data_IF_185778193171
#
_entry.id   IF_185778193171
#
_cell.length_a   1.000
_cell.length_b   1.000
_cell.length_c   1.000
_cell.angle_alpha   90.00
_cell.angle_beta   90.00
_cell.angle_gamma   90.00
#
_symmetry.space_group_name_H-M   'P 1'
#
loop_
_entity.id
_entity.type
_entity.pdbx_description
1 polymer ?
#
# COMPACT_ATOMS: atom_id res chain seq x y z
N UNK A 1 26.36 3.50 -7.31
CA UNK A 1 25.06 3.23 -7.96
C UNK A 1 23.88 2.92 -6.89
N UNK A 2 22.75 3.59 -7.00
CA UNK A 2 21.56 2.91 -6.53
C UNK A 2 20.97 2.77 -7.18
N UNK A 3 20.43 1.18 -7.19
CA UNK A 3 19.59 1.18 -8.36
C UNK A 3 17.70 0.42 -7.46
N UNK A 4 17.14 1.66 -7.97
CA UNK A 4 16.01 1.09 -7.81
C UNK A 4 15.07 0.51 -8.53
N UNK A 5 13.99 -0.73 -7.38
CA UNK A 5 13.42 -1.46 -8.43
C UNK A 5 11.64 -0.63 -7.96
N UNK A 6 11.23 -0.64 -8.69
CA UNK A 6 9.33 -0.08 -8.99
C UNK A 6 8.63 -1.23 -9.17
N UNK A 7 8.09 -1.40 -8.06
CA UNK A 7 6.97 -2.17 -8.45
C UNK A 7 5.55 -1.76 -8.47
N UNK A 8 4.98 -1.34 -9.68
CA UNK A 8 3.30 -0.89 -9.29
C UNK A 8 2.41 -1.66 -9.18
N UNK A 9 1.71 -1.71 -7.96
CA UNK A 9 0.80 -2.57 -7.35
C UNK A 9 -0.47 -2.04 -7.15
N UNK A 10 -1.18 -2.28 -7.51
CA UNK A 10 -2.75 -1.70 -7.59
C UNK A 10 -3.24 -2.39 -6.40
N UNK A 11 -2.65 -3.64 -5.92
CA UNK A 11 -3.37 -4.95 -5.01
C UNK A 11 -1.82 -5.67 -4.53
N UNK A 12 -1.50 -5.57 -3.77
CA UNK A 12 -0.61 -6.57 -2.90
C UNK A 12 -1.48 -6.87 -1.94
N UNK A 13 -0.70 -8.31 -1.06
CA UNK A 13 -1.34 -8.74 -0.04
C UNK A 13 -0.84 -7.94 1.03
N UNK A 14 -1.58 -6.66 1.76
CA UNK A 14 -1.04 -5.41 2.72
C UNK A 14 -1.14 -6.21 3.96
N UNK A 15 -0.03 -5.67 4.89
CA UNK A 15 0.13 -5.74 6.34
C UNK A 15 0.33 -4.41 6.77
N UNK A 16 -1.02 -3.20 6.46
CA UNK A 16 -1.38 -2.18 6.77
C UNK A 16 -0.41 -1.30 5.53
N UNK A 17 0.91 -0.60 5.59
CA UNK A 17 0.82 0.45 4.99
C UNK A 17 2.59 -0.24 4.55
N UNK A 18 2.68 -1.61 4.88
CA UNK A 18 4.07 -2.54 4.22
C UNK A 18 3.27 -3.15 3.31
N UNK A 19 4.46 -4.14 2.83
CA UNK A 19 4.35 -4.83 1.82
C UNK A 19 4.72 -5.81 2.66
N UNK A 20 3.97 -7.49 2.54
CA UNK A 20 4.25 -8.37 3.11
C UNK A 20 5.85 -8.84 2.31
N UNK A 21 6.19 -9.05 1.06
CA UNK A 21 7.23 -9.22 0.18
C UNK A 21 8.39 -8.65 0.79
N UNK A 22 9.15 -8.79 2.13
CA UNK A 22 10.30 -8.51 2.02
C UNK A 22 11.95 -8.64 1.76
N UNK A 23 12.07 -9.65 1.01
CA UNK A 23 13.20 -10.03 -0.37
C UNK A 23 11.99 -9.98 -1.65
N UNK A 24 12.58 -9.08 -2.67
CA UNK A 24 11.77 -9.10 -3.85
C UNK A 24 12.34 -10.52 -4.79
N UNK A 25 13.62 -10.22 -4.93
CA UNK A 25 14.14 -11.26 -5.45
C UNK A 25 14.02 -13.23 -5.15
N UNK A 26 13.55 -13.21 -4.24
CA UNK A 26 13.08 -14.74 -3.79
C UNK A 26 12.38 -15.59 -4.73
N UNK A 27 12.86 -16.94 -4.70
CA UNK A 27 12.00 -17.46 -5.48
C UNK A 27 11.08 -17.75 -5.23
N UNK A 28 10.81 -17.87 -4.00
CA UNK A 28 9.72 -18.40 -3.09
C UNK A 28 8.58 -17.67 -3.54
N UNK A 29 8.59 -16.24 -3.63
CA UNK A 29 7.91 -15.30 -3.88
C UNK A 29 6.77 -15.71 -5.01
N UNK A 30 7.16 -16.76 -5.88
CA UNK A 30 5.89 -17.34 -6.72
C UNK A 30 4.94 -18.14 -6.23
N UNK A 31 5.29 -18.41 -5.12
CA UNK A 31 4.18 -19.17 -4.80
C UNK A 31 3.54 -18.75 -3.65
N UNK A 32 3.90 -17.69 -2.66
CA UNK A 32 3.53 -17.56 -1.47
C UNK A 32 2.91 -15.77 -2.49
N UNK A 33 3.45 -15.14 -2.88
CA UNK A 33 2.78 -13.87 -3.47
C UNK A 33 2.60 -13.83 -4.95
N UNK A 34 1.60 -14.84 -5.91
CA UNK A 34 1.57 -15.06 -7.10
C UNK A 34 0.99 -13.47 -7.88
N UNK A 35 0.44 -12.67 -6.72
CA UNK A 35 0.29 -11.25 -7.46
C UNK A 35 1.42 -10.34 -7.63
N UNK A 36 2.53 -10.57 -6.93
CA UNK A 36 3.84 -10.02 -6.67
C UNK A 36 4.35 -9.81 -7.83
N UNK A 37 4.49 -10.91 -8.27
CA UNK A 37 5.22 -11.59 -9.12
C UNK A 37 4.05 -11.48 -10.42
N UNK A 38 3.52 -11.42 -10.87
CA UNK A 38 2.48 -11.22 -12.03
C UNK A 38 2.77 -9.42 -12.11
N UNK A 39 3.06 -8.76 -11.44
CA UNK A 39 3.04 -7.26 -10.89
C UNK A 39 4.01 -6.45 -12.09
N UNK A 40 3.39 -5.23 -12.93
CA UNK A 40 4.22 -4.53 -13.53
C UNK A 40 5.81 -4.05 -12.78
N UNK A 41 6.73 -4.49 -13.30
CA UNK A 41 8.34 -4.35 -12.76
C UNK A 41 9.09 -3.16 -13.40
N UNK A 42 9.42 -1.94 -12.57
CA UNK A 42 9.95 -1.10 -13.18
C UNK A 42 11.51 -0.98 -12.26
N UNK A 43 12.20 -0.68 -13.01
CA UNK A 43 13.24 -0.59 -12.47
C UNK A 43 14.46 0.76 -13.41
N UNK A 44 15.17 1.69 -12.41
CA UNK A 44 16.01 2.82 -12.69
C UNK A 44 17.09 2.37 -11.83
N UNK A 45 18.27 2.77 -12.40
CA UNK A 45 19.60 3.00 -11.83
C UNK A 45 20.03 4.16 -11.81
N UNK A 46 19.64 5.09 -10.13
CA UNK A 46 20.75 5.92 -10.40
C UNK A 46 22.02 6.49 -10.18
N UNK A 47 22.19 7.45 -10.46
CA UNK A 47 23.68 8.60 -10.60
C UNK A 47 23.51 9.88 -9.83
N UNK A 48 24.93 10.09 -9.14
CA UNK A 48 24.55 11.58 -8.24
C UNK A 48 24.13 12.63 -9.44
N UNK A 49 23.31 13.22 -9.26
CA UNK A 49 22.49 14.47 -9.94
C UNK A 49 21.28 13.84 -10.69
N UNK A 50 20.92 12.29 -10.54
CA UNK A 50 19.48 12.25 -11.24
C UNK A 50 18.13 12.30 -9.80
N UNK A 51 17.30 12.95 -10.51
CA UNK A 51 16.17 12.67 -9.74
C UNK A 51 15.05 12.00 -10.37
N UNK A 52 14.53 11.10 -9.31
CA UNK A 52 13.14 10.48 -9.38
C UNK A 52 11.97 10.87 -8.87
N UNK A 53 10.86 10.77 -9.65
CA UNK A 53 9.66 10.76 -9.51
C UNK A 53 8.82 10.03 -8.69
N UNK A 54 8.47 9.23 -7.78
CA UNK A 54 7.99 8.19 -7.33
C UNK A 54 6.37 8.75 -7.33
N UNK A 55 5.38 8.42 -8.07
CA UNK A 55 3.82 8.68 -7.94
C UNK A 55 3.87 8.31 -6.28
N UNK A 56 2.68 8.82 -5.55
CA UNK A 56 1.75 8.25 -4.54
C UNK A 56 1.46 6.93 -4.80
N UNK A 57 1.47 6.01 -3.87
CA UNK A 57 1.08 4.56 -3.76
C UNK A 57 1.65 3.61 -4.79
N UNK A 58 3.23 4.08 -5.10
CA UNK A 58 3.78 3.07 -5.41
C UNK A 58 4.75 2.33 -4.66
N UNK A 59 4.73 1.08 -4.77
CA UNK A 59 5.55 0.18 -3.77
C UNK A 59 6.90 0.36 -4.58
N UNK A 60 8.02 0.50 -3.85
CA UNK A 60 9.16 0.65 -4.28
C UNK A 60 10.15 -0.27 -3.43
N UNK A 61 11.43 -0.51 -4.06
CA UNK A 61 12.81 -0.94 -2.79
C UNK A 61 13.73 -0.11 -3.45
N UNK A 62 14.98 0.31 -2.71
CA UNK A 62 15.98 0.65 -2.63
C UNK A 62 17.17 0.21 -2.38
N UNK A 63 18.31 -0.35 -3.49
CA UNK A 63 19.12 -1.26 -2.92
C UNK A 63 20.34 -0.04 -3.72
N UNK A 64 21.74 -0.04 -2.46
CA UNK A 64 22.46 0.76 -2.54
C UNK A 64 23.95 -0.08 -2.60
N UNK A 65 23.95 0.23 -4.26
CA UNK A 65 25.06 -0.74 -4.48
C UNK A 65 26.91 -0.26 -3.56
N UNK A 66 26.91 0.94 -3.37
CA UNK A 66 27.82 1.59 -2.54
C UNK A 66 27.22 2.58 -1.70
N UNK A 67 28.46 3.53 -0.95
CA UNK A 67 28.16 4.84 -0.01
C UNK A 67 27.01 5.80 -1.17
N UNK A 68 25.99 6.29 -0.24
CA UNK A 68 25.12 7.17 -1.25
C UNK A 68 24.35 8.44 -0.30
N UNK A 69 24.16 9.54 -0.90
CA UNK A 69 23.47 10.34 -0.14
C UNK A 69 22.13 10.32 -0.79
N UNK A 70 20.80 10.18 -0.02
CA UNK A 70 19.73 11.46 -1.32
C UNK A 70 18.98 11.80 -0.30
N UNK A 71 18.09 13.04 -1.04
CA UNK A 71 17.40 13.81 -0.36
C UNK A 71 15.80 12.95 -1.06
N UNK A 72 14.77 12.90 -0.17
CA UNK A 72 13.40 12.75 -0.27
C UNK A 72 12.32 13.96 -0.11
N UNK A 73 12.01 14.40 -1.17
CA UNK A 73 10.74 15.63 -0.82
C UNK A 73 9.70 14.85 -1.71
N UNK A 74 8.83 14.92 -0.15
CA UNK A 74 7.32 15.02 0.17
C UNK A 74 6.20 16.12 -0.56
N UNK A 75 5.35 15.97 -0.93
CA UNK A 75 4.45 16.77 -1.01
C UNK A 75 3.13 16.32 -0.96
N UNK A 76 2.13 17.70 -0.62
CA UNK A 76 0.51 17.00 -0.51
C UNK A 76 -0.24 17.32 -1.70
N UNK A 77 -0.75 16.73 -2.85
CA UNK A 77 -1.72 16.70 -4.34
C UNK A 77 -2.80 16.46 -3.93
N UNK A 78 -3.42 16.63 -2.88
CA UNK A 78 -4.66 16.96 -3.31
C UNK A 78 -5.36 17.87 -1.96
N UNK A 79 -6.70 18.58 -2.57
CA UNK A 79 -7.13 19.80 -2.19
C UNK A 79 -7.90 19.36 -1.02
N UNK A 80 -8.11 20.18 0.24
CA UNK A 80 -9.02 19.54 1.21
C UNK A 80 -8.32 20.28 2.48
N UNK A 81 -6.97 20.70 3.00
CA UNK A 81 -6.18 20.96 3.58
C UNK A 81 -6.28 20.05 4.66
N UNK A 82 -6.89 19.89 6.72
CA UNK A 82 -7.00 19.54 7.36
C UNK A 82 -8.07 18.48 7.25
N UNK A 83 -8.84 18.65 6.46
CA UNK A 83 -9.99 17.63 6.51
C UNK A 83 -9.26 16.54 5.77
N UNK A 84 -8.30 16.49 4.70
CA UNK A 84 -7.84 15.19 4.25
C UNK A 84 -6.63 14.85 4.42
N UNK A 85 -5.77 15.76 5.30
CA UNK A 85 -4.44 15.48 5.83
C UNK A 85 -4.23 15.54 7.25
N UNK A 86 -3.84 14.61 7.96
CA UNK A 86 -3.25 14.87 9.30
C UNK A 86 -2.58 16.20 9.63
N UNK A 87 -2.82 16.52 10.21
CA UNK A 87 -2.08 18.31 11.12
C UNK A 87 -0.92 17.76 11.26
N UNK A 88 -0.16 16.26 11.81
CA UNK A 88 1.08 16.26 12.18
C UNK A 88 1.73 16.04 11.19
N UNK A 89 1.19 15.32 10.11
CA UNK A 89 1.47 14.47 9.06
C UNK A 89 2.30 15.65 8.09
N UNK A 90 3.70 16.44 8.66
CA UNK A 90 4.65 17.12 8.15
C UNK A 90 4.60 17.04 6.37
N UNK A 91 5.07 15.58 6.45
CA UNK A 91 5.58 14.95 4.97
C UNK A 91 4.45 14.29 3.80
N UNK A 92 2.94 14.12 4.55
CA UNK A 92 1.95 13.66 3.74
C UNK A 92 1.88 12.04 3.41
N UNK A 93 2.41 11.60 4.20
CA UNK A 93 3.44 9.98 3.52
C UNK A 93 2.48 9.04 4.62
N UNK A 94 1.08 10.00 5.57
CA UNK A 94 0.38 8.92 6.03
C UNK A 94 -0.73 8.95 5.36
N UNK A 95 -1.36 7.76 5.71
CA UNK A 95 -3.18 7.33 5.90
C UNK A 95 -3.85 8.54 5.63
N UNK A 96 -4.54 8.88 4.81
CA UNK A 96 -5.54 10.26 4.33
C UNK A 96 -6.59 9.84 5.86
N UNK A 97 -7.02 11.32 6.75
CA UNK A 97 -7.72 10.96 7.74
C UNK A 97 -8.96 10.47 7.25
N UNK A 98 -9.49 10.06 6.09
CA UNK A 98 -11.16 9.68 5.64
C UNK A 98 -10.44 7.74 5.71
N UNK A 99 -9.64 8.12 5.14
CA UNK A 99 -9.19 6.22 4.81
C UNK A 99 -8.96 5.54 5.90
N UNK A 100 -8.10 6.57 7.14
CA UNK A 100 -7.93 6.11 8.50
C UNK A 100 -8.91 5.97 9.47
N UNK A 101 -9.73 6.84 9.29
CA UNK A 101 -10.95 6.75 9.94
C UNK A 101 -12.02 5.42 9.54
N UNK A 102 -11.75 4.95 8.23
CA UNK A 102 -12.68 3.96 7.79
C UNK A 102 -12.33 2.40 7.88
N UNK A 103 -10.88 2.48 7.68
CA UNK A 103 -10.28 1.41 8.47
C UNK A 103 -10.37 1.05 10.04
N UNK A 104 -10.55 1.86 11.04
CA UNK A 104 -10.75 1.86 12.33
C UNK A 104 -12.44 1.37 12.78
N UNK A 105 -13.30 1.86 11.54
CA UNK A 105 -14.61 1.57 11.41
C UNK A 105 -14.88 0.03 11.14
N UNK A 106 -14.25 -0.37 9.80
CA UNK A 106 -14.08 -1.81 9.38
C UNK A 106 -13.50 -2.68 10.62
N UNK A 107 -12.72 -2.23 11.71
CA UNK A 107 -11.90 -3.32 12.50
C UNK A 107 -12.88 -3.32 13.69
N UNK A 108 -13.67 -2.33 14.14
CA UNK A 108 -14.49 -1.98 15.00
C UNK A 108 -15.85 -3.02 14.45
N UNK A 109 -15.85 -2.77 13.31
CA UNK A 109 -17.21 -4.10 12.77
C UNK A 109 -16.83 -5.30 12.05
N UNK A 110 -15.82 -5.67 12.06
CA UNK A 110 -15.27 -7.02 11.99
C UNK A 110 -15.19 -7.77 13.62
N UNK A 111 -14.46 -7.11 14.49
CA UNK A 111 -14.32 -7.40 15.91
C UNK A 111 -15.85 -7.84 16.41
N UNK A 112 -17.22 -7.07 15.99
CA UNK A 112 -18.59 -7.40 16.39
C UNK A 112 -19.03 -8.75 15.26
N UNK A 113 -18.21 -9.35 14.42
CA UNK A 113 -18.23 -10.91 13.92
C UNK A 113 -18.06 -11.81 14.60
N UNK A 114 -16.79 -11.70 15.65
CA UNK A 114 -15.90 -12.31 16.08
C UNK A 114 -16.69 -13.24 17.85
N UNK A 115 -17.92 -12.63 18.00
CA UNK A 115 -19.10 -13.13 18.47
C UNK A 115 -19.96 -14.06 18.17
N UNK A 116 -19.91 -14.44 16.52
CA UNK A 116 -20.80 -15.57 15.83
C UNK A 116 -20.11 -16.36 15.99
N UNK A 117 -21.10 -17.92 15.62
CA UNK A 117 -20.85 -18.82 15.09
C UNK A 117 -19.81 -18.73 13.56
N UNK A 118 -19.13 -19.81 13.67
CA UNK A 118 -18.34 -19.64 12.43
C UNK A 118 -18.55 -19.23 10.71
N UNK A 119 -20.21 -20.14 10.69
CA UNK A 119 -20.55 -19.96 9.29
C UNK A 119 -21.68 -18.47 9.29
N UNK A 120 -22.08 -17.96 10.35
CA UNK A 120 -22.72 -16.94 10.18
C UNK A 120 -21.54 -15.80 10.12
N UNK A 121 -20.36 -16.21 10.71
CA UNK A 121 -19.30 -14.71 10.81
C UNK A 121 -18.60 -15.03 9.30
N UNK A 122 -18.45 -15.98 8.65
CA UNK A 122 -18.12 -16.23 7.28
C UNK A 122 -19.48 -15.51 6.46
N UNK A 123 -20.28 -15.85 6.52
CA UNK A 123 -21.10 -15.58 5.56
C UNK A 123 -21.57 -13.75 5.66
N UNK A 124 -21.48 -13.08 7.12
CA UNK A 124 -21.72 -11.82 7.17
C UNK A 124 -20.50 -10.80 6.64
N UNK A 125 -19.02 -11.82 7.02
CA UNK A 125 -17.95 -11.14 6.54
C UNK A 125 -18.04 -11.20 4.75
N UNK A 126 -18.69 -12.39 3.88
CA UNK A 126 -19.19 -12.17 2.70
C UNK A 126 -19.58 -10.70 2.11
N UNK A 127 -21.05 -10.75 2.93
CA UNK A 127 -21.44 -9.59 2.63
C UNK A 127 -20.72 -8.08 2.86
N UNK A 128 -20.09 -7.88 4.01
CA UNK A 128 -19.46 -6.69 4.05
C UNK A 128 -18.17 -6.31 2.97
N UNK A 129 -17.70 -7.95 2.70
CA UNK A 129 -16.57 -7.69 1.35
C UNK A 129 -17.70 -7.19 -0.16
N UNK A 130 -18.46 -7.91 -0.54
CA UNK A 130 -19.49 -7.30 -1.17
C UNK A 130 -19.94 -5.45 -1.27
N UNK A 131 -20.22 -5.04 -0.41
CA UNK A 131 -20.61 -3.88 0.13
C UNK A 131 -19.17 -2.62 -0.04
N UNK A 132 -18.32 -3.16 0.27
CA UNK A 132 -16.95 -2.39 -0.04
C UNK A 132 -16.86 -2.64 -1.85
N UNK A 133 -16.84 -3.64 -2.35
CA UNK A 133 -16.52 -3.89 -3.69
C UNK A 133 -17.85 -2.95 -4.23
N UNK A 134 -19.07 -3.21 -4.38
CA UNK A 134 -19.43 -2.28 -5.15
C UNK A 134 -19.39 -1.35 -4.89
N UNK A 135 -19.38 -0.46 -3.58
CA UNK A 135 -19.14 1.60 -3.02
C UNK A 135 -17.89 1.96 -3.65
N UNK A 136 -17.02 0.99 -3.44
CA UNK A 136 -15.53 1.12 -3.62
C UNK A 136 -14.76 1.38 -4.20
N UNK A 137 -15.21 0.18 -4.83
CA UNK A 137 -13.98 -0.61 -6.24
C UNK A 137 -14.53 -0.27 -7.56
N UNK A 138 -13.48 0.53 -8.60
CA UNK A 138 -14.02 0.24 -9.77
C UNK A 138 -14.05 -0.50 -10.35
N UNK A 139 -13.29 -1.60 -9.98
CA UNK A 139 -13.61 -3.28 -10.32
C UNK A 139 -13.40 -3.96 -9.70
N UNK A 140 -14.36 -5.75 -9.57
CA UNK A 140 -14.23 -5.99 -8.62
C UNK A 140 -12.35 -6.89 -8.67
N UNK A 141 -12.74 -7.61 -7.34
CA UNK A 141 -10.87 -7.96 -7.04
C UNK A 141 -11.02 -9.13 -7.95
#
# INVERSE_FOLDING_TARGET
MCKLSHLAFRFLDLDGDKSRVVDIDASENVDTFPKFCSAEKHTADLRPGDVLFIPAMWFHNMTAEDFGVAVNLFWRNLDGGDNVYEKKDAYGNRDLVPAAKAIRMLDNCTRQLDSLPEELRDFYGRMLISRIEKRCLSKPL
#
